data_IF_440451432827
#
_entry.id   IF_440451432827
#
_cell.length_a   1.000
_cell.length_b   1.000
_cell.length_c   1.000
_cell.angle_alpha   90.00
_cell.angle_beta   90.00
_cell.angle_gamma   90.00
#
_symmetry.space_group_name_H-M   'P 1'
#
loop_
_entity.id
_entity.type
_entity.pdbx_description
1 polymer ?
#
# COMPACT_ATOMS: atom_id res chain seq x y z
N UNK A 1 14.87 0.75 3.92
CA UNK A 1 13.80 0.32 4.15
C UNK A 1 13.50 -0.92 4.84
N UNK A 2 12.51 -0.58 5.86
CA UNK A 2 11.94 -1.30 6.98
C UNK A 2 11.35 -2.83 6.26
N UNK A 3 11.61 -3.76 6.86
CA UNK A 3 10.71 -5.02 5.56
C UNK A 3 9.41 -4.96 6.87
N UNK A 4 8.40 -5.03 6.08
CA UNK A 4 6.68 -4.61 6.13
C UNK A 4 6.27 -6.29 7.29
N UNK A 5 7.36 -7.60 7.19
CA UNK A 5 6.74 -8.86 7.54
C UNK A 5 7.46 -8.40 9.45
N UNK A 6 6.51 -8.81 10.25
CA UNK A 6 6.63 -9.00 11.83
C UNK A 6 7.64 -9.80 11.78
N UNK A 7 7.83 -11.06 11.25
CA UNK A 7 9.04 -11.71 11.69
C UNK A 7 10.28 -11.68 11.50
N UNK A 8 10.41 -10.30 11.14
CA UNK A 8 11.89 -9.36 10.93
C UNK A 8 12.11 -8.81 12.14
N UNK A 9 11.08 -9.01 13.17
CA UNK A 9 11.01 -7.68 14.02
C UNK A 9 10.77 -8.09 15.31
N UNK A 10 11.39 -7.84 16.65
CA UNK A 10 11.08 -7.77 18.76
C UNK A 10 10.36 -7.05 18.85
N UNK A 11 9.76 -6.55 19.31
CA UNK A 11 9.04 -5.57 20.39
C UNK A 11 8.54 -5.98 21.54
N UNK A 12 8.62 -4.99 22.50
CA UNK A 12 8.87 -4.32 23.91
C UNK A 12 7.33 -4.96 23.91
N UNK A 13 7.00 -5.94 25.03
CA UNK A 13 5.69 -6.08 25.22
C UNK A 13 4.83 -4.84 25.78
N UNK A 14 5.06 -4.06 26.10
CA UNK A 14 4.43 -2.62 26.34
C UNK A 14 4.12 -1.82 25.36
N UNK A 15 5.28 -1.55 24.09
CA UNK A 15 4.85 -1.29 23.17
C UNK A 15 3.23 -1.35 22.19
N UNK A 16 3.39 -3.02 21.91
CA UNK A 16 2.18 -3.52 21.83
C UNK A 16 1.18 -4.21 22.09
N UNK A 17 0.92 -3.29 23.61
CA UNK A 17 -0.75 -4.03 24.32
C UNK A 17 -0.99 -2.82 23.94
N UNK A 18 -2.31 -3.67 23.10
CA UNK A 18 -4.15 -3.56 23.10
C UNK A 18 -3.70 -3.39 21.42
N UNK A 19 -2.65 -3.63 21.13
CA UNK A 19 -2.51 -3.65 18.97
C UNK A 19 -2.90 -4.67 19.02
N UNK A 20 -4.28 -5.41 18.14
CA UNK A 20 -4.78 -6.42 17.94
C UNK A 20 -4.40 -6.45 16.24
N UNK A 21 -4.68 -7.63 15.58
CA UNK A 21 -4.75 -7.91 14.53
C UNK A 21 -6.30 -7.88 14.00
N UNK A 22 -6.82 -6.98 13.08
CA UNK A 22 -8.56 -6.65 12.62
C UNK A 22 -8.65 -7.99 11.75
N UNK A 23 -9.34 -8.81 12.24
CA UNK A 23 -9.73 -9.92 11.49
C UNK A 23 -10.48 -9.94 9.97
N UNK A 24 -10.95 -8.26 10.12
CA UNK A 24 -11.56 -7.78 8.64
C UNK A 24 -10.14 -7.71 7.91
N UNK A 25 -9.11 -7.48 7.69
CA UNK A 25 -7.90 -7.35 6.99
C UNK A 25 -7.16 -8.65 6.64
N UNK A 26 -7.47 -9.28 5.39
CA UNK A 26 -6.77 -10.68 5.03
C UNK A 26 -5.14 -10.44 4.28
N UNK A 27 -5.42 -9.42 3.80
CA UNK A 27 -3.82 -8.85 3.13
C UNK A 27 -3.29 -7.71 3.44
N UNK A 28 -1.65 -7.45 4.55
CA UNK A 28 -1.31 -6.23 5.46
C UNK A 28 -1.81 -6.03 6.26
N UNK A 29 -2.27 -7.20 7.18
CA UNK A 29 -2.41 -6.84 8.21
C UNK A 29 -1.45 -6.90 9.37
N UNK A 30 -0.33 -7.33 9.03
CA UNK A 30 1.24 -7.87 9.46
C UNK A 30 1.62 -6.34 9.47
N UNK A 31 1.14 -4.93 8.37
CA UNK A 31 1.84 -3.90 7.61
C UNK A 31 1.14 -3.07 8.61
N UNK A 32 0.20 -3.23 8.80
CA UNK A 32 -1.37 -2.34 9.81
C UNK A 32 -0.54 -2.52 11.10
N UNK A 33 -0.18 -3.84 11.87
CA UNK A 33 0.41 -3.76 13.37
C UNK A 33 1.91 -3.57 13.13
N UNK A 34 2.28 -3.43 12.26
CA UNK A 34 4.06 -2.75 12.73
C UNK A 34 3.35 -1.03 12.66
N UNK A 35 2.54 -0.79 11.61
CA UNK A 35 2.43 0.78 11.77
C UNK A 35 2.14 1.44 13.35
N UNK A 36 1.05 0.79 14.06
CA UNK A 36 0.50 1.13 14.78
C UNK A 36 1.55 0.76 16.18
N UNK A 37 2.24 -0.52 16.00
CA UNK A 37 3.33 -0.38 16.93
C UNK A 37 4.70 0.60 17.12
N UNK A 38 4.88 0.87 15.55
CA UNK A 38 5.62 2.08 15.63
C UNK A 38 5.13 3.32 15.59
N UNK A 39 3.72 3.56 15.75
CA UNK A 39 3.29 4.69 16.00
C UNK A 39 3.33 5.15 17.91
N UNK A 40 3.43 3.50 18.49
CA UNK A 40 3.54 3.90 19.90
C UNK A 40 4.87 3.63 20.25
N UNK A 41 5.89 3.13 19.75
CA UNK A 41 7.14 3.15 19.91
C UNK A 41 7.97 4.65 19.97
N UNK A 42 8.45 5.17 20.98
CA UNK A 42 9.53 5.91 21.43
C UNK A 42 10.63 6.10 20.59
N UNK A 43 11.54 4.50 20.42
CA UNK A 43 12.33 4.08 19.56
C UNK A 43 12.37 3.08 19.00
N UNK A 44 13.37 2.99 17.73
CA UNK A 44 13.28 1.84 17.26
C UNK A 44 15.04 1.69 16.77
N UNK A 45 15.30 0.42 16.52
CA UNK A 45 16.80 -0.06 15.95
C UNK A 45 16.60 -0.74 15.27
N UNK A 46 17.49 -0.28 13.83
CA UNK A 46 17.24 -1.06 12.83
C UNK A 46 18.98 -2.13 13.01
N UNK A 47 18.53 -3.56 13.03
CA UNK A 47 19.75 -4.03 13.23
C UNK A 47 19.92 -4.87 11.87
N UNK A 48 21.28 -4.37 10.84
CA UNK A 48 21.32 -5.08 9.94
C UNK A 48 22.42 -6.04 9.51
N UNK A 49 21.27 -7.65 10.00
CA UNK A 49 22.30 -9.09 10.39
C UNK A 49 20.82 -9.90 9.89
N UNK A 50 21.32 -10.84 9.22
CA UNK A 50 20.31 -11.71 8.74
C UNK A 50 20.27 -12.94 9.75
N UNK A 51 19.27 -12.69 10.57
CA UNK A 51 18.10 -13.38 11.31
C UNK A 51 17.38 -14.12 11.40
N UNK A 52 16.87 -14.27 10.08
CA UNK A 52 15.70 -14.92 9.82
C UNK A 52 15.62 -15.27 7.80
N UNK A 53 15.59 -16.72 8.09
CA UNK A 53 15.59 -17.76 6.58
C UNK A 53 13.80 -17.60 6.19
N UNK A 54 13.44 -16.94 5.11
CA UNK A 54 12.13 -16.98 4.51
C UNK A 54 12.42 -17.58 3.25
N UNK A 55 12.03 -18.94 3.67
CA UNK A 55 11.69 -19.90 3.07
C UNK A 55 10.73 -20.11 2.07
N UNK A 56 10.40 -19.33 0.62
CA UNK A 56 9.61 -19.54 -0.05
C UNK A 56 8.67 -21.16 -0.49
N UNK A 57 7.37 -20.80 -0.49
CA UNK A 57 6.76 -21.94 -0.77
C UNK A 57 5.87 -22.00 -2.33
N UNK A 58 6.05 -22.97 -3.15
CA UNK A 58 4.93 -23.04 -4.10
C UNK A 58 3.97 -22.48 -3.82
N UNK A 59 2.89 -22.95 -2.84
CA UNK A 59 1.39 -22.58 -2.62
C UNK A 59 1.54 -21.49 -1.32
N UNK A 60 1.62 -19.98 -2.23
CA UNK A 60 1.60 -19.10 -0.79
C UNK A 60 0.09 -17.91 -1.06
N UNK A 61 -0.24 -17.92 0.07
CA UNK A 61 -1.56 -16.80 0.13
C UNK A 61 -1.73 -15.53 -1.39
N UNK A 62 -0.50 -15.16 -1.13
CA UNK A 62 -0.23 -13.78 -2.08
C UNK A 62 0.27 -13.81 -3.48
N UNK A 63 -0.02 -15.26 -3.83
CA UNK A 63 0.71 -15.71 -5.40
C UNK A 63 -0.79 -15.04 -6.02
N UNK A 64 -2.36 -15.25 -5.49
CA UNK A 64 -3.26 -15.68 -6.46
C UNK A 64 -3.66 -13.88 -6.36
N UNK A 65 -4.00 -13.43 -7.58
CA UNK A 65 -4.44 -11.97 -7.70
C UNK A 65 -6.36 -12.37 -6.75
N UNK A 66 -7.17 -11.45 -6.00
CA UNK A 66 -8.54 -11.92 -5.27
C UNK A 66 -8.69 -10.85 -4.65
N UNK A 67 -10.16 -10.52 -4.05
CA UNK A 67 -10.70 -9.78 -3.53
C UNK A 67 -10.00 -9.09 -2.37
N UNK A 68 -8.99 -10.30 -1.63
CA UNK A 68 -8.47 -10.00 -0.29
C UNK A 68 -7.55 -8.52 -0.64
N UNK A 69 -6.82 -8.56 -2.18
CA UNK A 69 -5.57 -7.60 -2.37
C UNK A 69 -6.41 -5.60 -2.41
N UNK A 70 -7.54 -5.74 -1.88
CA UNK A 70 -8.44 -4.70 -1.82
C UNK A 70 -8.46 -4.62 -0.27
N UNK A 71 -8.17 -5.14 0.82
CA UNK A 71 -7.85 -4.45 1.83
C UNK A 71 -6.57 -3.72 1.81
N UNK A 72 -5.61 -3.53 1.44
CA UNK A 72 -4.46 -2.66 0.85
C UNK A 72 -4.46 -1.24 1.25
N UNK A 73 -5.98 -1.03 0.15
CA UNK A 73 -6.87 0.59 0.04
C UNK A 73 -6.92 0.89 1.17
N UNK A 74 -7.70 0.00 2.21
CA UNK A 74 -8.19 0.20 3.60
C UNK A 74 -7.53 0.32 4.88
N UNK A 75 -5.92 -0.43 4.57
CA UNK A 75 -4.96 -0.35 5.53
C UNK A 75 -4.10 1.03 4.89
N UNK A 76 -4.43 1.62 3.68
CA UNK A 76 -3.75 3.04 3.43
C UNK A 76 -4.24 4.03 4.03
N UNK A 77 -5.87 3.59 3.68
CA UNK A 77 -6.78 4.99 3.67
C UNK A 77 -6.11 4.96 5.35
N UNK A 78 -7.07 3.91 6.09
CA UNK A 78 -6.66 4.41 7.93
C UNK A 78 -5.23 4.41 8.21
N UNK A 79 -3.85 4.51 7.81
CA UNK A 79 -2.65 4.61 8.18
C UNK A 79 -2.87 6.18 7.91
N UNK A 80 -3.32 6.82 6.58
CA UNK A 80 -3.22 7.94 6.63
C UNK A 80 -3.98 8.93 7.07
N UNK A 81 -5.32 8.30 7.69
CA UNK A 81 -6.19 9.25 9.00
C UNK A 81 -5.60 9.02 10.63
N UNK A 82 -5.13 7.92 10.69
CA UNK A 82 -4.07 7.72 11.80
C UNK A 82 -3.19 8.97 11.77
N UNK A 83 -2.40 9.03 10.74
CA UNK A 83 -1.01 10.14 10.47
C UNK A 83 -1.78 11.47 10.74
N UNK A 84 -2.81 11.72 10.10
CA UNK A 84 -3.18 13.19 10.34
C UNK A 84 -3.95 13.62 11.35
N UNK A 85 -4.23 12.69 12.21
CA UNK A 85 -4.74 12.70 13.52
C UNK A 85 -3.80 13.20 14.71
N UNK A 86 -2.58 12.16 14.43
CA UNK A 86 -1.68 11.89 15.39
C UNK A 86 -0.21 12.45 15.38
N UNK A 87 0.27 12.60 14.14
CA UNK A 87 1.32 12.57 13.77
C UNK A 87 1.07 13.51 12.02
N UNK A 88 0.90 14.56 12.53
CA UNK A 88 0.65 15.69 11.14
C UNK A 88 1.40 15.84 10.40
N UNK A 89 2.74 15.98 11.06
CA UNK A 89 4.52 16.53 10.72
C UNK A 89 4.62 15.23 9.53
N UNK A 90 3.98 14.37 9.26
CA UNK A 90 4.56 12.80 8.35
C UNK A 90 3.11 12.74 7.38
N UNK A 91 1.94 13.90 7.28
CA UNK A 91 0.86 13.77 6.58
C UNK A 91 1.47 13.53 5.11
N UNK A 92 2.48 14.39 4.49
CA UNK A 92 3.00 14.32 3.41
C UNK A 92 3.41 12.87 2.86
N UNK A 93 4.40 12.06 3.81
CA UNK A 93 4.72 10.71 3.84
C UNK A 93 3.56 9.92 3.27
N UNK A 94 2.72 9.69 4.16
CA UNK A 94 1.26 9.04 4.53
C UNK A 94 0.40 9.26 3.04
N UNK A 95 0.19 10.35 2.72
CA UNK A 95 -0.07 10.83 1.47
C UNK A 95 0.46 10.28 -0.11
N UNK A 96 2.11 10.48 0.14
CA UNK A 96 2.70 9.79 -0.84
C UNK A 96 2.76 8.38 -1.00
N UNK A 97 2.39 7.95 0.18
CA UNK A 97 2.64 6.42 0.75
C UNK A 97 1.00 5.48 -0.03
N UNK A 98 -0.21 6.40 -0.01
CA UNK A 98 -1.40 6.44 -0.08
C UNK A 98 -1.10 6.17 -1.76
N UNK A 99 -1.23 7.39 -2.72
CA UNK A 99 -0.71 7.43 -4.09
C UNK A 99 -0.34 5.56 -4.19
N UNK A 100 1.38 5.64 -3.89
CA UNK A 100 2.02 4.52 -4.11
C UNK A 100 1.31 2.90 -3.96
N UNK A 101 0.70 3.05 -3.24
CA UNK A 101 -0.56 1.94 -3.01
C UNK A 101 -1.17 1.57 -3.72
N UNK A 102 -2.57 2.58 -4.35
CA UNK A 102 -3.60 2.57 -5.22
C UNK A 102 -3.16 2.64 -6.31
N UNK A 103 -1.70 3.43 -7.24
CA UNK A 103 -1.23 2.67 -8.25
C UNK A 103 -0.52 1.71 -8.31
N UNK A 104 -0.15 1.00 -7.44
CA UNK A 104 0.50 -0.60 -7.44
C UNK A 104 -0.99 -1.49 -7.61
N UNK A 105 -1.74 -1.37 -7.27
CA UNK A 105 -3.07 -2.10 -7.01
C UNK A 105 -3.77 -1.78 -8.13
N UNK A 106 -3.73 -0.60 -8.95
CA UNK A 106 -4.14 -0.31 -10.02
C UNK A 106 -3.33 -1.65 -11.45
N UNK A 107 -1.76 -0.99 -11.52
CA UNK A 107 -1.39 -1.86 -11.99
C UNK A 107 -1.33 -3.78 -11.80
N UNK A 108 -1.97 -3.73 -10.62
CA UNK A 108 -2.30 -5.52 -10.79
C UNK A 108 -3.71 -5.52 -11.08
N UNK A 109 -4.27 -4.62 -11.24
CA UNK A 109 -5.91 -5.49 -12.10
C UNK A 109 -5.23 -4.97 -13.28
N UNK A 110 -4.28 -4.22 -13.95
CA UNK A 110 -4.17 -4.77 -15.28
C UNK A 110 -2.96 -5.77 -15.76
N UNK A 111 -2.34 -6.44 -14.52
CA UNK A 111 -2.17 -7.82 -14.96
C UNK A 111 -2.80 -8.70 -14.78
N UNK A 112 -3.92 -8.59 -14.40
CA UNK A 112 -4.81 -9.89 -13.97
C UNK A 112 -6.21 -10.00 -14.68
N UNK A 113 -6.42 -11.24 -16.06
CA UNK A 113 -6.75 -10.84 -16.97
C UNK A 113 -8.56 -10.81 -16.19
N UNK A 114 -9.11 -9.62 -16.95
CA UNK A 114 -10.58 -9.36 -16.58
C UNK A 114 -10.88 -9.00 -15.04
N UNK A 115 -9.43 -8.69 -14.29
CA UNK A 115 -9.79 -7.89 -12.95
C UNK A 115 -10.39 -6.69 -13.11
N UNK A 116 -10.31 -5.69 -14.43
CA UNK A 116 -10.70 -4.29 -14.46
C UNK A 116 -12.07 -4.35 -14.04
N UNK A 117 -12.58 -5.28 -15.13
CA UNK A 117 -14.15 -5.56 -15.05
C UNK A 117 -14.78 -6.07 -13.84
N UNK A 118 -14.10 -6.96 -13.76
CA UNK A 118 -14.99 -7.89 -11.94
C UNK A 118 -14.56 -7.09 -11.14
N UNK A 119 -13.35 -6.39 -10.88
CA UNK A 119 -13.62 -5.42 -9.78
C UNK A 119 -13.70 -3.84 -10.26
N UNK A 120 -14.83 -3.48 -10.90
CA UNK A 120 -14.87 -2.22 -11.46
C UNK A 120 -14.92 -1.71 -10.68
N UNK A 121 -16.11 -1.52 -9.72
CA UNK A 121 -16.03 -0.58 -8.28
C UNK A 121 -14.43 0.22 -7.51
N UNK A 122 -14.01 -1.19 -7.17
CA UNK A 122 -12.33 -0.98 -6.99
C UNK A 122 -11.71 0.03 -7.76
N UNK A 123 -11.58 -0.49 -9.02
CA UNK A 123 -10.93 0.31 -10.31
C UNK A 123 -11.32 1.66 -10.15
N UNK A 124 -12.54 2.15 -9.72
CA UNK A 124 -13.07 3.47 -9.81
C UNK A 124 -12.76 4.18 -8.81
N UNK A 125 -12.63 3.55 -7.49
CA UNK A 125 -12.22 3.77 -6.60
C UNK A 125 -10.76 4.52 -6.76
N UNK A 126 -10.00 3.75 -7.16
CA UNK A 126 -8.34 3.44 -7.04
C UNK A 126 -8.01 5.04 -8.24
N UNK A 127 -9.09 4.96 -9.22
CA UNK A 127 -8.56 5.93 -10.41
C UNK A 127 -8.95 7.58 -9.83
N UNK A 128 -9.73 7.34 -9.06
CA UNK A 128 -10.59 8.44 -8.67
C UNK A 128 -9.90 8.94 -7.75
N UNK A 129 -9.00 8.58 -6.77
CA UNK A 129 -8.08 9.04 -6.01
C UNK A 129 -6.50 9.41 -6.39
N UNK A 130 -6.45 8.74 -7.95
CA UNK A 130 -5.13 9.32 -8.82
C UNK A 130 -5.76 10.49 -9.54
N UNK A 131 -6.66 10.26 -9.76
CA UNK A 131 -7.15 11.64 -10.51
C UNK A 131 -7.13 12.58 -9.80
N UNK A 132 -7.20 12.83 -8.34
CA UNK A 132 -7.29 13.65 -7.09
C UNK A 132 -5.45 14.14 -6.74
N UNK A 133 -4.86 13.66 -6.65
CA UNK A 133 -3.26 13.20 -6.48
C UNK A 133 -2.65 14.54 -6.88
N UNK A 134 -2.42 15.74 -5.96
CA UNK A 134 -1.48 16.82 -6.36
C UNK A 134 -0.20 16.39 -6.70
N UNK A 135 -0.19 16.06 -8.10
CA UNK A 135 1.06 15.58 -8.86
C UNK A 135 2.85 16.18 -8.66
N UNK A 136 2.55 17.45 -8.74
CA UNK A 136 3.37 18.00 -8.71
C UNK A 136 4.27 18.35 -7.47
N UNK A 137 3.69 18.14 -6.20
CA UNK A 137 3.70 18.09 -4.70
C UNK A 137 4.69 16.87 -4.52
N UNK A 138 4.63 15.57 -5.41
CA UNK A 138 4.71 14.49 -4.71
C UNK A 138 6.04 14.12 -6.00
N UNK A 139 6.31 14.70 -7.18
CA UNK A 139 6.37 14.60 -8.20
C UNK A 139 8.22 13.29 -7.73
N UNK A 140 9.16 14.27 -6.45
CA UNK A 140 10.12 14.05 -6.45
C UNK A 140 10.81 12.81 -5.74
N UNK A 141 9.08 12.33 -5.18
CA UNK A 141 9.28 10.82 -4.55
C UNK A 141 8.79 9.44 -5.35
N UNK A 142 8.38 10.42 -6.26
CA UNK A 142 7.89 8.86 -6.90
C UNK A 142 8.77 8.61 -8.42
N UNK A 143 8.60 7.92 -8.86
CA UNK A 143 9.48 7.43 -10.32
C UNK A 143 8.47 7.96 -11.73
N UNK A 144 9.92 8.56 -11.94
CA UNK A 144 9.13 8.87 -13.70
C UNK A 144 8.19 8.38 -14.88
N UNK A 145 8.17 7.03 -14.76
CA UNK A 145 7.55 6.20 -15.01
C UNK A 145 6.08 6.37 -14.07
N UNK A 146 5.89 6.70 -13.09
CA UNK A 146 4.50 6.42 -12.03
C UNK A 146 4.20 7.86 -12.36
N UNK A 147 5.09 8.76 -12.62
CA UNK A 147 4.43 10.42 -13.15
C UNK A 147 3.47 10.41 -13.81
N UNK A 148 4.03 9.81 -15.35
CA UNK A 148 3.60 9.95 -16.17
C UNK A 148 2.39 8.91 -16.67
N UNK A 149 2.33 8.27 -16.18
CA UNK A 149 0.98 7.42 -15.98
C UNK A 149 0.02 8.24 -15.23
N UNK A 150 -0.04 7.86 -14.11
CA UNK A 150 -0.55 9.38 -13.09
C UNK A 150 -1.30 10.52 -14.13
N UNK A 151 0.13 11.38 -14.71
CA UNK A 151 -0.62 12.11 -15.39
C UNK A 151 -1.72 11.71 -16.68
N UNK A 152 -1.49 10.57 -17.55
CA UNK A 152 -1.91 9.95 -18.38
C UNK A 152 -3.11 9.59 -18.08
N UNK A 153 -3.61 9.02 -16.76
CA UNK A 153 -5.39 8.63 -16.27
C UNK A 153 -5.32 10.00 -15.66
N UNK A 154 -4.97 11.36 -15.35
CA UNK A 154 -5.61 12.37 -15.05
C UNK A 154 -6.31 13.04 -16.16
N UNK A 155 -5.59 13.23 -17.57
CA UNK A 155 -5.62 13.55 -18.85
C UNK A 155 -6.46 12.75 -19.11
N UNK A 156 -6.61 11.47 -19.59
CA UNK A 156 -7.49 10.63 -20.51
C UNK A 156 -7.15 9.16 -19.79
N UNK A 157 -8.56 9.04 -19.04
CA UNK A 157 -8.19 7.37 -18.38
C UNK A 157 -8.68 6.11 -19.28
N UNK A 158 -9.48 6.79 -20.59
CA UNK A 158 -10.04 5.73 -21.99
C UNK A 158 -8.27 5.30 -22.34
N UNK A 159 -7.62 6.49 -22.44
CA UNK A 159 -6.35 5.87 -23.16
C UNK A 159 -5.47 5.03 -22.38
N UNK A 160 -5.10 5.43 -21.36
CA UNK A 160 -4.29 5.07 -20.41
C UNK A 160 -4.58 3.63 -20.31
N UNK A 161 -6.53 2.90 -20.35
CA UNK A 161 -6.83 1.38 -20.22
C UNK A 161 -6.72 0.88 -21.30
N UNK A 162 -6.75 1.82 -22.65
CA UNK A 162 -6.46 1.38 -23.93
C UNK A 162 -4.73 0.88 -24.15
N UNK A 163 -3.93 1.38 -23.84
CA UNK A 163 -2.79 1.13 -23.33
C UNK A 163 -2.29 0.26 -22.80
N UNK A 164 -2.83 0.10 -21.42
CA UNK A 164 -2.32 -0.81 -20.48
C UNK A 164 -3.41 -2.16 -20.37
N UNK A 165 -4.06 -2.20 -21.26
CA UNK A 165 -5.23 -3.23 -21.49
C UNK A 165 -4.58 -4.12 -23.16
N UNK A 166 -3.72 -3.56 -23.90
CA UNK A 166 -3.38 -4.34 -24.90
C UNK A 166 -2.15 -5.05 -24.44
N UNK A 167 -1.13 -5.54 -23.36
CA UNK A 167 -0.83 -6.04 -22.58
C UNK A 167 -0.74 -7.09 -21.82
#
# INVERSE_FOLDING_TARGET
NVNIGVWTKLFKAKTIKGIEYDKAIRINEDKLFIFEALMKAEKYVVYDVSKYNYIQREVSATRKFDDRWFDTLDVADYMLELIKKEKPELLRWAEINQIKVYYWLLLMLFRNHDAVEMYSKQYNRVVCLLKKAKLLKISKYISRNMFLQILLIKVSEPLFKRIKGRG
#
